data_IF_498986571588
#
_entry.id   IF_498986571588
#
_cell.length_a   1.000
_cell.length_b   1.000
_cell.length_c   1.000
_cell.angle_alpha   90.00
_cell.angle_beta   90.00
_cell.angle_gamma   90.00
#
_symmetry.space_group_name_H-M   'P 1'
#
loop_
_entity.id
_entity.type
_entity.pdbx_description
1 polymer ?
#
# COMPACT_ATOMS: atom_id res chain seq x y z
N UNK A 1 30.85 -2.78 14.21
CA UNK A 1 29.73 -1.95 14.38
C UNK A 1 29.55 -0.96 14.30
N UNK A 2 30.08 0.07 13.84
CA UNK A 2 30.41 1.15 13.19
C UNK A 2 29.58 1.73 11.80
N UNK A 3 30.20 0.72 10.92
CA UNK A 3 29.39 0.50 9.17
C UNK A 3 27.82 0.49 9.67
N UNK A 4 27.22 -0.54 10.38
CA UNK A 4 25.39 -0.55 10.77
C UNK A 4 25.17 0.83 11.51
N UNK A 5 25.70 1.28 12.12
CA UNK A 5 25.59 2.87 12.76
C UNK A 5 25.40 4.11 12.00
N UNK A 6 26.15 3.47 10.78
CA UNK A 6 26.16 5.02 10.16
C UNK A 6 24.96 4.78 8.77
N UNK A 7 24.99 3.36 8.66
CA UNK A 7 23.78 2.90 7.71
C UNK A 7 22.63 3.34 8.21
N UNK A 8 22.32 2.94 9.70
CA UNK A 8 21.07 3.38 10.24
C UNK A 8 20.75 5.11 10.36
N UNK A 9 22.10 5.90 10.37
CA UNK A 9 21.95 7.25 10.46
C UNK A 9 21.71 7.87 9.05
N UNK A 10 22.34 7.38 7.58
CA UNK A 10 21.70 7.72 6.31
C UNK A 10 20.13 7.28 6.04
N UNK A 11 19.75 6.04 6.51
CA UNK A 11 18.46 5.72 6.50
C UNK A 11 17.68 6.90 7.22
N UNK A 12 17.81 7.43 8.57
CA UNK A 12 17.07 8.06 9.32
C UNK A 12 17.26 9.37 8.42
N UNK A 13 18.35 9.68 7.84
CA UNK A 13 17.94 11.09 6.92
C UNK A 13 17.08 10.55 6.01
N UNK A 14 17.42 10.10 5.09
CA UNK A 14 16.63 9.68 3.75
C UNK A 14 15.02 10.12 4.55
N UNK A 15 14.95 8.96 5.56
CA UNK A 15 13.45 9.32 6.01
C UNK A 15 12.76 9.97 6.14
N UNK A 16 13.57 11.39 6.71
CA UNK A 16 13.38 12.97 7.17
C UNK A 16 13.17 13.56 5.79
N UNK A 17 14.08 13.45 4.83
CA UNK A 17 13.86 13.86 3.81
C UNK A 17 12.83 13.63 2.92
N UNK A 18 12.39 12.52 2.94
CA UNK A 18 11.37 12.23 2.20
C UNK A 18 9.84 12.84 2.76
N UNK A 19 9.82 12.63 4.16
CA UNK A 19 8.74 13.49 4.50
C UNK A 19 8.78 14.95 4.93
N UNK A 20 9.97 15.65 4.54
CA UNK A 20 9.98 16.79 4.26
C UNK A 20 9.28 17.17 2.50
N UNK A 21 9.99 16.53 1.39
CA UNK A 21 9.64 16.56 0.55
C UNK A 21 8.04 16.07 0.35
N UNK A 22 7.52 15.77 0.83
CA UNK A 22 6.01 15.41 1.05
C UNK A 22 5.17 16.73 1.38
N UNK A 23 5.53 17.44 2.61
CA UNK A 23 4.88 18.81 3.48
C UNK A 23 4.88 19.87 1.70
N UNK A 24 5.69 19.50 0.80
CA UNK A 24 5.88 20.12 -0.18
C UNK A 24 4.91 20.40 -0.83
N UNK A 25 3.93 19.18 -1.06
CA UNK A 25 2.97 19.06 -2.26
C UNK A 25 2.52 19.01 -0.69
N UNK A 26 0.92 19.47 -1.21
CA UNK A 26 0.10 19.56 -0.07
C UNK A 26 -0.86 18.46 -0.68
N UNK A 27 -1.49 18.15 -1.55
CA UNK A 27 -1.70 16.78 -2.17
C UNK A 27 -1.44 15.58 -1.90
N UNK A 28 0.01 15.57 -2.23
CA UNK A 28 0.72 14.12 -1.88
C UNK A 28 0.79 14.40 -0.33
N UNK A 29 0.65 15.33 0.70
CA UNK A 29 0.52 14.93 2.17
C UNK A 29 -0.59 14.74 2.51
N UNK A 30 -1.73 15.33 2.29
CA UNK A 30 -3.42 14.58 2.05
C UNK A 30 -3.38 13.38 2.18
N UNK A 31 -3.63 13.23 0.84
CA UNK A 31 -3.37 11.18 0.49
C UNK A 31 -2.10 10.90 1.21
N UNK A 32 -1.06 11.21 2.03
CA UNK A 32 -0.33 9.91 2.78
C UNK A 32 -1.24 10.40 4.22
N UNK A 33 -1.75 11.42 4.53
CA UNK A 33 -2.35 11.64 5.69
C UNK A 33 -3.40 10.33 6.09
N UNK A 34 -4.17 10.96 4.63
CA UNK A 34 -5.88 9.67 4.57
C UNK A 34 -4.83 8.39 4.77
N UNK A 35 -4.05 7.70 4.21
CA UNK A 35 -3.64 6.02 4.33
C UNK A 35 -2.66 6.38 5.76
N UNK A 36 -2.38 6.80 6.40
CA UNK A 36 -2.08 6.80 7.65
C UNK A 36 -3.24 6.28 8.83
N UNK A 37 -4.15 6.35 8.29
CA UNK A 37 -5.61 6.43 9.48
C UNK A 37 -5.74 4.86 9.05
N UNK A 38 -5.35 4.01 8.43
CA UNK A 38 -5.60 2.49 7.66
C UNK A 38 -4.93 1.75 9.01
N UNK A 39 -4.85 1.70 10.02
CA UNK A 39 -4.30 0.05 11.01
C UNK A 39 -3.20 -0.71 10.59
N UNK A 40 -1.78 -0.08 10.77
CA UNK A 40 -0.90 -0.46 10.18
C UNK A 40 0.19 -0.24 9.30
N UNK A 41 -0.76 1.19 8.65
CA UNK A 41 0.18 2.15 7.44
C UNK A 41 1.20 3.04 8.40
N UNK A 42 1.69 3.36 8.50
CA UNK A 42 2.63 4.20 9.44
C UNK A 42 3.10 5.27 8.08
N UNK A 43 3.58 6.50 8.41
CA UNK A 43 3.63 7.74 7.48
C UNK A 43 4.67 7.44 6.52
N UNK A 44 5.86 6.76 6.86
CA UNK A 44 7.04 6.59 5.60
C UNK A 44 6.39 5.44 5.20
N UNK A 45 5.47 4.39 5.17
CA UNK A 45 4.70 3.97 4.24
C UNK A 45 3.67 4.18 3.58
N UNK A 46 3.15 5.11 3.68
CA UNK A 46 1.74 6.18 2.63
C UNK A 46 2.87 6.68 2.05
N UNK A 47 4.02 7.77 2.52
CA UNK A 47 4.45 8.05 1.94
C UNK A 47 5.08 7.35 1.02
N UNK A 48 6.11 6.18 0.98
CA UNK A 48 6.52 5.66 -0.29
C UNK A 48 5.53 4.92 -1.37
N UNK A 49 4.32 4.47 -0.65
CA UNK A 49 3.49 4.39 -1.60
C UNK A 49 2.65 5.30 -2.54
N UNK A 50 2.45 6.72 -2.06
CA UNK A 50 2.09 7.61 -2.43
C UNK A 50 3.03 7.96 -3.84
N UNK A 51 4.33 8.12 -3.61
CA UNK A 51 5.60 8.13 -4.36
C UNK A 51 5.50 6.95 -5.44
N UNK A 52 5.39 5.95 -5.18
CA UNK A 52 5.50 4.52 -6.13
C UNK A 52 4.42 4.35 -6.73
N UNK A 53 3.47 5.02 -6.73
CA UNK A 53 1.68 4.76 -7.42
C UNK A 53 1.39 5.90 -7.37
N UNK A 54 1.19 6.87 -8.51
CA UNK A 54 0.59 8.03 -8.86
C UNK A 54 -0.94 7.65 -9.11
N UNK A 55 -0.68 7.02 -9.42
CA UNK A 55 -2.05 6.54 -10.21
C UNK A 55 -3.40 6.17 -8.81
N UNK A 56 -2.56 5.78 -7.46
CA UNK A 56 -3.41 5.66 -6.39
C UNK A 56 -4.77 6.48 -6.17
N UNK A 57 -5.76 5.36 -5.79
CA UNK A 57 -7.03 6.10 -6.21
C UNK A 57 -7.84 5.77 -7.16
N UNK A 58 -7.22 5.05 -8.62
CA UNK A 58 -8.07 4.94 -9.72
C UNK A 58 -8.01 3.88 -10.15
N UNK A 59 -6.76 2.57 -9.44
CA UNK A 59 -6.63 1.28 -9.84
C UNK A 59 -7.71 0.39 -9.82
N UNK A 60 -8.56 0.36 -8.46
CA UNK A 60 -9.71 -0.92 -8.25
C UNK A 60 -8.77 -1.95 -8.04
N UNK A 61 -9.41 -3.02 -7.67
CA UNK A 61 -8.74 -4.01 -6.88
C UNK A 61 -8.04 -5.23 -7.75
N UNK A 62 -8.46 -5.03 -8.73
CA UNK A 62 -7.25 -5.66 -9.53
C UNK A 62 -5.92 -5.11 -10.50
N UNK A 63 -6.19 -4.09 -11.27
CA UNK A 63 -5.03 -3.73 -11.42
C UNK A 63 -4.22 -3.25 -10.03
N UNK A 64 -4.28 -2.83 -9.03
CA UNK A 64 -3.41 -2.85 -7.72
C UNK A 64 -3.04 -3.92 -7.21
N UNK A 65 -3.62 -4.95 -7.32
CA UNK A 65 -2.73 -6.12 -7.55
C UNK A 65 -1.48 -6.42 -8.51
N UNK A 66 -2.00 -6.15 -9.77
CA UNK A 66 -1.21 -6.48 -11.00
C UNK A 66 0.47 -5.31 -10.45
N UNK A 67 -0.36 -4.26 -10.18
CA UNK A 67 0.97 -3.34 -10.01
C UNK A 67 1.65 -3.41 -9.23
N UNK A 68 1.53 -3.93 -7.70
CA UNK A 68 2.56 -4.91 -6.71
C UNK A 68 2.95 -5.69 -7.00
N UNK A 69 2.47 -6.47 -8.52
CA UNK A 69 2.99 -7.92 -8.43
C UNK A 69 2.41 -8.76 -7.41
N UNK A 70 1.49 -8.74 -7.04
CA UNK A 70 0.57 -9.57 -5.77
C UNK A 70 -0.46 -10.13 -6.73
N UNK A 71 -0.41 -10.03 -7.97
CA UNK A 71 -1.43 -11.29 -8.63
C UNK A 71 -0.88 -12.81 -8.62
N UNK A 72 -1.75 -13.49 -8.19
CA UNK A 72 -1.27 -14.86 -8.35
C UNK A 72 -1.56 -15.08 -10.12
N UNK A 73 -0.48 -15.96 -10.66
CA UNK A 73 -0.09 -16.47 -11.54
C UNK A 73 -0.40 -17.96 -11.99
N UNK A 74 -1.09 -19.13 -12.46
CA UNK A 74 -1.20 -20.33 -12.72
C UNK A 74 -0.06 -20.48 -13.89
N UNK A 75 0.78 -21.35 -13.80
CA UNK A 75 1.30 -22.02 -15.16
C UNK A 75 0.46 -23.49 -14.74
N UNK A 76 -0.59 -23.30 -15.57
CA UNK A 76 -1.11 -24.52 -16.20
C UNK A 76 -0.79 -25.15 -17.56
N UNK A 77 -0.68 -26.41 -17.67
CA UNK A 77 -0.18 -26.75 -19.44
C UNK A 77 -0.80 -27.80 -19.53
N UNK A 78 -1.60 -27.80 -20.22
CA UNK A 78 -2.65 -29.04 -20.56
C UNK A 78 -3.06 -29.95 -19.14
N UNK A 79 -3.08 -31.14 -19.10
CA UNK A 79 -3.66 -31.89 -17.70
C UNK A 79 -2.83 -31.29 -16.59
N UNK A 80 -1.81 -30.84 -16.45
CA UNK A 80 -1.09 -30.52 -15.44
C UNK A 80 -1.27 -28.84 -14.87
N UNK A 81 -1.68 -29.13 -13.35
CA UNK A 81 -1.83 -27.98 -12.48
C UNK A 81 -1.09 -27.46 -12.26
N UNK A 82 -0.37 -26.33 -12.48
CA UNK A 82 0.87 -25.89 -11.79
C UNK A 82 0.83 -25.06 -10.72
N UNK A 83 2.29 -24.98 -10.31
CA UNK A 83 2.10 -24.20 -9.15
C UNK A 83 2.04 -22.64 -8.96
N UNK A 84 0.81 -22.03 -8.51
CA UNK A 84 0.44 -20.52 -8.19
C UNK A 84 1.70 -20.00 -7.94
N UNK A 85 2.25 -18.84 -8.36
CA UNK A 85 2.77 -17.97 -8.12
C UNK A 85 2.90 -16.37 -8.62
N UNK A 86 3.58 -15.58 -7.59
CA UNK A 86 3.41 -13.87 -7.77
C UNK A 86 4.46 -13.81 -8.55
N UNK A 87 4.51 -12.30 -9.81
CA UNK A 87 4.97 -12.16 -10.82
C UNK A 87 4.67 -11.44 -11.45
N UNK A 88 6.20 -10.22 -11.98
CA UNK A 88 5.65 -9.06 -12.52
C UNK A 88 5.33 -8.00 -11.51
N UNK A 89 4.54 -6.89 -12.09
CA UNK A 89 4.58 -5.89 -11.17
C UNK A 89 5.92 -4.84 -10.59
N UNK A 90 5.79 -3.45 -10.07
CA UNK A 90 6.44 -2.90 -9.27
C UNK A 90 6.92 -3.88 -8.18
N UNK A 91 8.55 -4.35 -7.74
CA UNK A 91 8.94 -4.93 -7.08
C UNK A 91 8.96 -3.94 -5.82
N UNK A 92 9.41 -2.30 -5.84
CA UNK A 92 9.20 -1.83 -4.50
C UNK A 92 8.06 -1.65 -4.22
N UNK A 93 7.24 -1.51 -5.07
CA UNK A 93 5.49 -1.24 -4.07
C UNK A 93 5.25 -2.66 -3.16
N UNK A 94 6.14 -3.48 -4.38
CA UNK A 94 5.45 -4.83 -2.96
C UNK A 94 6.69 -5.31 -1.52
N UNK A 95 7.82 -4.78 -1.62
CA UNK A 95 8.53 -4.15 -0.88
C UNK A 95 7.93 -3.32 0.43
N UNK A 96 7.57 -2.33 -0.14
CA UNK A 96 6.63 -1.03 0.84
C UNK A 96 5.56 -1.67 1.40
N UNK A 97 4.77 -2.52 0.75
CA UNK A 97 3.86 -2.93 1.49
C UNK A 97 3.95 -4.36 2.54
N UNK A 98 5.29 -4.30 2.50
CA UNK A 98 5.33 -5.85 3.34
C UNK A 98 5.56 -5.28 4.75
N UNK A 99 5.92 -4.41 5.50
CA UNK A 99 5.71 -3.84 6.86
C UNK A 99 4.60 -4.04 7.34
N UNK A 100 4.12 -2.39 6.47
CA UNK A 100 2.92 -2.51 6.82
C UNK A 100 1.55 -3.38 6.89
N UNK A 101 2.22 -4.17 6.11
CA UNK A 101 0.83 -5.84 5.99
C UNK A 101 1.44 -6.83 7.20
N UNK A 102 2.57 -6.99 7.99
CA UNK A 102 2.99 -7.50 8.53
C UNK A 102 2.49 -6.84 10.26
N UNK A 103 2.44 -5.56 10.41
CA UNK A 103 1.89 -4.34 11.33
C UNK A 103 0.49 -4.52 11.15
N UNK A 104 -0.68 -4.67 10.36
CA UNK A 104 -1.21 -4.62 9.94
C UNK A 104 -2.64 -5.74 10.58
N UNK A 105 -1.67 -7.26 10.43
CA UNK A 105 -1.61 -8.61 10.71
C UNK A 105 -2.45 -7.79 12.53
N UNK A 106 -1.34 -7.33 13.13
CA UNK A 106 -1.15 -7.37 14.74
C UNK A 106 -2.81 -6.47 15.12
N UNK A 107 -2.99 -5.47 14.24
CA UNK A 107 -3.75 -3.90 14.93
C UNK A 107 -4.72 -3.69 14.27
N UNK A 108 -4.91 -4.34 13.12
CA UNK A 108 -6.33 -4.59 12.36
C UNK A 108 -7.18 -5.97 12.18
N UNK A 109 -8.58 -5.62 13.03
CA UNK A 109 -8.94 -6.75 13.25
C UNK A 109 -9.68 -7.40 12.03
N UNK A 110 -9.77 -7.02 11.02
CA UNK A 110 -10.49 -7.72 9.81
C UNK A 110 -9.17 -8.58 9.31
N UNK A 111 -8.31 -7.46 8.84
CA UNK A 111 -6.83 -8.63 8.23
C UNK A 111 -6.23 -9.29 8.98
N UNK A 112 -6.33 -9.50 10.61
CA UNK A 112 -5.91 -10.40 11.43
C UNK A 112 -7.03 -11.40 11.36
N UNK A 113 -8.02 -11.44 11.37
CA UNK A 113 -9.03 -12.74 11.29
C UNK A 113 -8.80 -13.21 9.64
N UNK A 114 -8.50 -12.40 8.66
CA UNK A 114 -7.99 -12.95 7.47
C UNK A 114 -6.94 -14.31 7.34
N UNK A 115 -5.79 -13.28 8.12
CA UNK A 115 -4.82 -14.08 8.06
C UNK A 115 -4.85 -15.32 8.78
N UNK A 116 -5.53 -15.30 9.65
CA UNK A 116 -5.63 -16.18 10.42
C UNK A 116 -6.72 -17.58 9.93
N UNK A 117 -7.38 -17.24 9.09
CA UNK A 117 -8.45 -17.89 8.48
C UNK A 117 -7.26 -18.87 7.20
N UNK A 118 -6.69 -18.20 6.69
CA UNK A 118 -5.21 -18.27 5.59
C UNK A 118 -4.68 -19.56 6.28
N UNK A 119 -3.87 -19.09 7.69
CA UNK A 119 -3.30 -20.19 8.04
C UNK A 119 -3.81 -21.66 8.95
N UNK A 120 -4.94 -21.16 9.32
CA UNK A 120 -5.59 -22.39 9.52
C UNK A 120 -5.75 -23.13 8.73
N UNK A 121 -6.38 -22.42 7.29
CA UNK A 121 -6.67 -23.70 5.74
C UNK A 121 -5.22 -24.08 5.49
N UNK A 122 -4.19 -24.28 6.10
CA UNK A 122 -2.66 -25.05 5.95
C UNK A 122 -1.93 -23.98 4.79
N UNK A 123 -2.82 -22.63 4.47
CA UNK A 123 -1.11 -21.79 3.36
C UNK A 123 -0.58 -21.55 4.49
N UNK A 124 0.59 -21.70 3.47
CA UNK A 124 1.90 -21.74 4.26
C UNK A 124 2.31 -19.42 4.76
N UNK A 125 3.38 -19.28 5.43
CA UNK A 125 3.63 -17.97 5.78
C UNK A 125 3.44 -16.53 4.43
N UNK A 126 4.36 -17.60 3.33
CA UNK A 126 4.58 -16.46 2.53
C UNK A 126 3.20 -16.14 1.38
N UNK A 127 2.56 -17.14 1.72
CA UNK A 127 1.13 -17.04 0.61
C UNK A 127 0.00 -16.32 1.48
N UNK A 128 -0.35 -16.51 3.04
CA UNK A 128 -1.09 -15.64 3.62
C UNK A 128 -0.39 -14.65 3.89
N UNK A 129 0.70 -13.85 3.93
CA UNK A 129 1.08 -12.39 4.27
C UNK A 129 1.14 -11.85 2.43
N UNK A 130 1.44 -12.69 1.55
CA UNK A 130 1.06 -12.06 0.19
C UNK A 130 -0.26 -11.74 0.08
N UNK A 131 -1.20 -12.43 0.37
CA UNK A 131 -3.21 -12.78 0.52
C UNK A 131 -3.24 -11.03 1.28
N UNK A 132 -2.40 -11.11 2.44
CA UNK A 132 -2.78 -9.98 3.30
C UNK A 132 -2.05 -8.45 2.33
N UNK A 133 -0.99 -8.40 1.62
CA UNK A 133 -0.38 -7.43 1.12
C UNK A 133 -1.61 -6.48 0.04
N UNK A 134 -1.46 -7.51 -0.46
CA UNK A 134 -2.99 -7.60 -1.49
C UNK A 134 -4.33 -6.87 -1.02
N UNK A 135 -4.65 -6.95 -0.14
CA UNK A 135 -5.95 -6.77 0.53
C UNK A 135 -6.01 -5.48 0.82
N UNK A 136 -4.68 -5.11 1.49
CA UNK A 136 -4.20 -4.01 2.23
C UNK A 136 -4.05 -2.79 1.19
N UNK A 137 -3.48 -2.99 0.02
CA UNK A 137 -2.86 -2.03 -0.82
C UNK A 137 -4.32 -1.86 -2.11
N UNK A 138 -5.59 -2.45 -2.33
CA UNK A 138 -6.71 -2.51 -2.59
C UNK A 138 -7.58 -1.78 -1.37
N UNK A 139 -7.69 -1.67 -0.56
CA UNK A 139 -8.04 -1.04 0.59
C UNK A 139 -7.31 0.40 0.61
N UNK A 140 -5.98 0.55 0.74
CA UNK A 140 -5.31 1.60 0.46
C UNK A 140 -5.85 2.70 -0.50
N UNK A 141 -5.82 1.86 -1.97
CA UNK A 141 -6.52 2.39 -3.05
C UNK A 141 -8.12 3.13 -3.30
N UNK A 142 -8.84 2.37 -2.37
CA UNK A 142 -9.93 2.65 -2.06
C UNK A 142 -10.04 3.79 -1.47
N UNK A 143 -9.70 4.10 0.29
CA UNK A 143 -9.34 5.15 0.69
C UNK A 143 -8.36 6.34 -0.17
N UNK A 144 -7.50 5.98 -0.91
CA UNK A 144 -7.54 6.81 -1.72
C UNK A 144 -8.23 7.75 -2.86
N UNK A 145 -9.22 6.88 -3.51
CA UNK A 145 -10.19 7.37 -4.18
C UNK A 145 -11.03 7.66 -3.64
N UNK A 146 -11.51 7.92 -2.12
CA UNK A 146 -12.68 8.47 -1.24
C UNK A 146 -11.86 9.83 -1.12
N UNK A 147 -11.04 9.77 -0.54
CA UNK A 147 -9.93 11.44 -0.26
C UNK A 147 -9.94 12.58 -1.39
N UNK A 148 -9.86 11.40 -3.10
CA UNK A 148 -9.61 12.18 -3.84
C UNK A 148 -10.92 12.63 -4.78
N UNK A 149 -12.35 11.97 -4.05
CA UNK A 149 -13.60 12.56 -4.40
C UNK A 149 -13.99 13.32 -3.33
N UNK A 150 -13.89 13.77 -2.04
CA UNK A 150 -14.15 14.27 -1.18
C UNK A 150 -13.75 15.85 -1.48
N UNK A 151 -11.76 15.92 -1.68
CA UNK A 151 -11.32 16.87 -2.00
C UNK A 151 -11.71 17.77 -3.51
N UNK A 152 -11.87 17.10 -4.28
CA UNK A 152 -12.46 17.25 -5.65
C UNK A 152 -13.79 17.89 -5.82
N UNK A 153 -14.72 17.16 -4.24
CA UNK A 153 -16.09 17.87 -3.85
C UNK A 153 -15.87 19.25 -3.53
N UNK A 154 -14.79 18.88 -2.67
CA UNK A 154 -14.83 20.41 -1.53
C UNK A 154 -14.20 21.77 -2.44
N UNK A 155 -13.48 21.94 -3.74
CA UNK A 155 -12.99 22.48 -4.45
C UNK A 155 -13.71 22.92 -5.40
N UNK A 156 -14.85 22.02 -5.97
CA UNK A 156 -16.05 22.42 -6.56
C UNK A 156 -16.94 23.60 -5.74
N UNK A 157 -17.45 23.05 -4.56
CA UNK A 157 -18.20 23.83 -3.74
C UNK A 157 -17.45 25.30 -3.57
N UNK A 158 -16.49 25.15 -2.79
CA UNK A 158 -15.67 26.80 -3.21
C UNK A 158 -15.65 27.39 -4.16
N UNK A 159 -15.40 27.06 -5.43
CA UNK A 159 -15.57 27.38 -6.58
C UNK A 159 -16.82 28.35 -7.31
N UNK A 160 -17.85 27.40 -6.44
CA UNK A 160 -19.32 27.91 -7.08
C UNK A 160 -19.51 28.82 -5.78
N UNK A 161 -19.11 29.26 -4.66
CA UNK A 161 -19.31 30.35 -3.62
C UNK A 161 -18.62 31.53 -4.43
N UNK A 162 -17.43 31.91 -5.27
CA UNK A 162 -16.39 32.23 -5.07
C UNK A 162 -17.02 33.37 -6.63
N UNK A 163 -18.31 33.35 -6.80
CA UNK A 163 -18.75 34.10 -8.47
C UNK A 163 -19.71 35.07 -7.90
N UNK A 164 -19.64 36.10 -7.82
CA UNK A 164 -20.44 37.08 -6.92
C UNK A 164 -22.08 37.55 -7.94
#
# INVERSE_FOLDING_TARGET
KSTVVQLRGKIKKLDRLIAEALKGDARLAGLADALTGIAGVGVLSAAKIVALVPELGTLGRRRSAAIAGLAPFTRDSGRCKGKTFISGGKAEVRRALFMPATVAIKHNPVLKAAYQNLRKSGKAYKVAITAIMRRLFAHMDAVAAKWLRETAAAASSAASTALP
#
